data_IF_278831131803
#
_entry.id   IF_278831131803
#
_cell.length_a   1.000
_cell.length_b   1.000
_cell.length_c   1.000
_cell.angle_alpha   90.00
_cell.angle_beta   90.00
_cell.angle_gamma   90.00
#
_symmetry.space_group_name_H-M   'P 1'
#
loop_
_entity.id
_entity.type
_entity.pdbx_description
1 polymer ?
#
# COMPACT_ATOMS: atom_id res chain seq x y z
N UNK A 1 -58.25 22.82 -4.46
CA UNK A 1 -57.52 23.38 -4.36
C UNK A 1 -56.29 22.57 -4.08
N UNK A 2 -55.20 22.44 -4.67
CA UNK A 2 -53.74 21.62 -5.03
C UNK A 2 -52.61 22.14 -4.26
N UNK A 3 -52.10 21.56 -3.21
CA UNK A 3 -50.83 22.16 -2.35
C UNK A 3 -50.17 21.92 -3.57
N UNK A 4 -49.68 22.74 -4.26
CA UNK A 4 -48.57 23.27 -5.19
C UNK A 4 -47.03 23.16 -4.73
N UNK A 5 -46.60 22.32 -4.38
CA UNK A 5 -45.39 22.01 -2.90
C UNK A 5 -44.83 22.56 -4.98
N UNK A 6 -43.50 23.49 -4.52
CA UNK A 6 -42.48 23.51 -5.65
C UNK A 6 -41.55 22.67 -6.15
N UNK A 7 -41.36 22.11 -6.97
CA UNK A 7 -39.82 21.29 -7.20
C UNK A 7 -39.00 21.73 -6.34
N UNK A 8 -38.55 22.81 -6.18
CA UNK A 8 -37.65 23.67 -5.07
C UNK A 8 -37.60 23.26 -3.77
N UNK A 9 -38.77 23.21 -3.20
CA UNK A 9 -39.08 22.68 -1.88
C UNK A 9 -38.79 21.50 -1.80
N UNK A 10 -39.29 20.61 -2.89
CA UNK A 10 -38.98 19.21 -2.91
C UNK A 10 -37.24 18.99 -3.03
N UNK A 11 -36.71 19.75 -3.42
CA UNK A 11 -35.35 19.66 -3.97
C UNK A 11 -34.57 19.98 -2.90
N UNK A 12 -35.01 21.20 -1.81
CA UNK A 12 -34.42 21.71 -1.03
C UNK A 12 -34.21 20.45 0.66
N UNK A 13 -35.45 19.94 0.74
CA UNK A 13 -35.93 18.91 1.56
C UNK A 13 -34.96 17.76 1.33
N UNK A 14 -34.51 17.38 0.15
CA UNK A 14 -33.46 16.57 -0.36
C UNK A 14 -32.00 16.20 0.08
N UNK A 15 -31.99 17.91 -0.31
CA UNK A 15 -30.55 18.29 0.24
C UNK A 15 -30.06 18.77 1.55
N UNK A 16 -31.41 18.72 2.08
CA UNK A 16 -31.28 19.07 3.43
C UNK A 16 -31.30 17.57 4.14
N UNK A 17 -31.64 16.63 4.11
CA UNK A 17 -31.72 14.99 4.16
C UNK A 17 -30.25 14.70 4.08
N UNK A 18 -29.83 14.98 2.99
CA UNK A 18 -28.27 14.35 2.79
C UNK A 18 -27.28 14.98 3.18
N UNK A 19 -27.21 16.55 3.79
CA UNK A 19 -26.55 17.06 4.56
C UNK A 19 -26.47 16.81 6.26
N UNK A 20 -27.72 16.20 6.65
CA UNK A 20 -27.56 16.10 7.92
C UNK A 20 -27.60 14.43 8.30
N UNK A 21 -27.15 13.66 7.37
CA UNK A 21 -27.03 12.23 7.13
C UNK A 21 -25.18 12.37 6.87
N UNK A 22 -24.70 12.87 6.34
CA UNK A 22 -23.35 13.35 6.23
C UNK A 22 -22.78 13.91 7.84
N UNK A 23 -23.61 14.97 8.28
CA UNK A 23 -23.51 15.37 9.62
C UNK A 23 -22.65 13.86 10.43
N UNK A 24 -24.27 13.57 11.06
CA UNK A 24 -24.53 12.21 11.76
C UNK A 24 -23.73 11.55 11.40
N UNK A 25 -23.37 10.52 10.01
CA UNK A 25 -22.25 9.92 10.11
C UNK A 25 -20.54 10.42 10.35
N UNK A 26 -20.73 12.10 10.84
CA UNK A 26 -19.15 12.31 11.07
C UNK A 26 -19.53 12.46 12.04
N UNK A 27 -20.54 12.71 13.35
CA UNK A 27 -20.44 12.83 14.92
C UNK A 27 -20.16 11.17 15.02
N UNK A 28 -20.80 9.86 14.31
CA UNK A 28 -20.59 8.52 14.71
C UNK A 28 -19.31 8.29 14.92
N UNK A 29 -18.54 8.39 13.43
CA UNK A 29 -17.26 8.27 13.35
C UNK A 29 -16.75 8.75 14.59
N UNK A 30 -16.61 10.09 14.73
CA UNK A 30 -15.62 11.19 15.53
C UNK A 30 -15.82 10.51 17.23
N UNK A 31 -16.95 9.80 17.20
CA UNK A 31 -17.66 9.15 18.68
C UNK A 31 -16.74 7.44 18.81
N UNK A 32 -15.97 7.48 17.77
CA UNK A 32 -14.97 6.02 18.35
C UNK A 32 -14.23 5.96 18.70
N UNK A 33 -13.20 5.22 19.85
CA UNK A 33 -12.11 5.76 20.29
C UNK A 33 -10.63 5.80 19.37
N UNK A 34 -10.17 6.61 19.66
CA UNK A 34 -9.28 6.56 18.03
C UNK A 34 -8.29 5.27 18.66
N UNK A 35 -8.35 3.80 17.33
CA UNK A 35 -7.80 3.05 17.94
C UNK A 35 -6.07 3.11 18.05
N UNK A 36 -5.12 2.77 18.42
CA UNK A 36 -3.53 2.53 17.83
C UNK A 36 -3.58 2.76 16.04
N UNK A 37 -4.04 2.10 15.31
CA UNK A 37 -4.25 1.65 14.03
C UNK A 37 -4.64 3.29 13.21
N UNK A 38 -5.18 3.59 13.76
CA UNK A 38 -5.59 5.19 13.39
C UNK A 38 -4.27 5.89 13.69
N UNK A 39 -3.89 6.26 14.95
CA UNK A 39 -2.29 6.63 15.04
C UNK A 39 -1.61 6.25 14.21
N UNK A 40 -1.27 5.32 13.92
CA UNK A 40 -0.19 4.66 13.18
C UNK A 40 -0.29 5.12 11.37
N UNK A 41 -1.82 5.26 11.20
CA UNK A 41 -1.94 5.35 9.90
C UNK A 41 -1.88 7.00 9.61
N UNK A 42 -2.15 7.85 10.62
CA UNK A 42 -1.71 9.11 10.81
C UNK A 42 -1.14 9.62 10.72
N UNK A 43 0.40 8.87 11.28
CA UNK A 43 1.66 8.78 11.29
C UNK A 43 2.42 8.86 9.91
N UNK A 44 2.06 7.20 9.16
CA UNK A 44 1.96 7.17 8.45
C UNK A 44 1.67 8.25 6.88
N UNK A 45 0.93 8.91 7.09
CA UNK A 45 0.17 10.05 6.24
C UNK A 45 1.39 10.92 6.40
N UNK A 46 1.32 11.65 7.79
CA UNK A 46 2.59 12.65 7.97
C UNK A 46 3.48 12.71 7.39
N UNK A 47 4.12 11.77 8.01
CA UNK A 47 5.85 11.37 7.19
C UNK A 47 5.43 11.00 5.77
N UNK A 48 4.99 9.92 5.32
CA UNK A 48 4.68 9.91 3.58
C UNK A 48 4.34 11.42 3.30
N UNK A 49 3.57 12.07 3.50
CA UNK A 49 3.69 13.59 3.10
C UNK A 49 4.46 14.67 3.06
N UNK A 50 5.36 14.36 4.30
CA UNK A 50 6.73 15.19 4.45
C UNK A 50 7.91 14.70 3.72
N UNK A 51 7.99 13.41 3.71
CA UNK A 51 8.73 12.91 2.48
C UNK A 51 8.91 12.97 0.93
N UNK A 52 7.56 13.07 0.36
CA UNK A 52 6.75 13.34 -0.42
C UNK A 52 7.33 14.63 -1.26
N UNK A 53 6.93 15.94 0.22
CA UNK A 53 7.65 17.32 -0.21
C UNK A 53 9.47 17.54 0.08
N UNK A 54 9.90 16.72 0.80
CA UNK A 54 11.54 16.64 1.00
C UNK A 54 12.11 15.95 -0.25
N UNK A 55 11.61 15.16 -0.83
CA UNK A 55 11.70 14.70 -2.22
C UNK A 55 11.83 16.20 -2.98
N UNK A 56 11.70 16.83 -2.79
CA UNK A 56 11.98 18.25 -3.37
C UNK A 56 13.51 18.40 -3.62
N UNK A 57 13.80 18.76 -2.58
CA UNK A 57 15.67 18.57 -2.30
C UNK A 57 16.51 17.71 -2.86
N UNK A 58 16.10 16.60 -3.42
CA UNK A 58 16.94 16.01 -4.77
C UNK A 58 16.72 16.35 -6.24
N UNK A 59 18.04 15.94 -6.44
CA UNK A 59 17.53 16.43 -8.19
C UNK A 59 16.58 15.19 -9.11
N UNK A 60 15.97 15.77 -9.84
CA UNK A 60 14.78 15.51 -10.78
C UNK A 60 14.54 13.72 -10.54
N UNK A 61 15.61 13.53 -11.48
CA UNK A 61 16.00 11.81 -11.66
C UNK A 61 15.72 11.28 -10.03
N UNK A 62 16.85 12.01 -9.11
CA UNK A 62 17.15 10.77 -7.93
C UNK A 62 15.46 11.00 -7.47
N UNK A 63 14.88 12.27 -7.62
CA UNK A 63 13.59 12.50 -6.43
C UNK A 63 12.62 11.50 -7.13
N UNK A 64 12.87 10.87 -8.38
CA UNK A 64 11.17 10.27 -8.74
C UNK A 64 10.69 8.91 -8.13
N UNK A 65 11.81 8.19 -7.54
CA UNK A 65 11.43 7.03 -6.61
C UNK A 65 10.96 7.47 -5.60
N UNK A 66 12.06 8.17 -4.58
CA UNK A 66 11.20 8.58 -3.29
C UNK A 66 10.02 9.55 -3.41
N UNK A 67 9.47 9.86 -4.29
CA UNK A 67 8.20 10.96 -4.40
C UNK A 67 7.23 9.72 -4.75
N UNK A 68 7.44 8.99 -5.66
CA UNK A 68 6.40 7.77 -6.14
C UNK A 68 6.08 7.22 -4.96
N UNK A 69 7.09 6.58 -4.02
CA UNK A 69 6.74 5.80 -2.86
C UNK A 69 6.15 6.70 -1.76
N UNK A 70 6.38 7.53 -1.19
CA UNK A 70 5.88 8.31 0.09
C UNK A 70 4.68 8.84 -0.72
N UNK A 71 4.65 9.03 -1.60
CA UNK A 71 3.14 9.58 -2.28
C UNK A 71 2.13 8.21 -2.29
N UNK A 72 3.09 7.05 -2.55
CA UNK A 72 2.10 5.80 -2.62
C UNK A 72 1.58 5.33 -1.41
N UNK A 73 2.13 5.82 -0.39
CA UNK A 73 2.34 5.24 1.04
C UNK A 73 1.47 6.52 1.88
N UNK A 74 1.74 7.18 1.35
CA UNK A 74 0.57 8.90 1.73
C UNK A 74 -0.91 8.61 1.49
N UNK A 75 -1.23 7.97 0.03
CA UNK A 75 -2.46 7.83 -0.38
C UNK A 75 -2.49 6.39 -0.26
N UNK A 76 -2.43 5.82 0.18
CA UNK A 76 -2.81 4.44 0.63
C UNK A 76 -3.67 4.53 2.00
N UNK A 77 -2.36 5.23 2.95
CA UNK A 77 -2.92 5.60 4.12
C UNK A 77 -3.72 6.75 4.55
N UNK A 78 -4.24 7.82 3.56
CA UNK A 78 -5.30 8.34 3.46
C UNK A 78 -6.56 7.70 2.94
N UNK A 79 -6.10 6.64 1.84
CA UNK A 79 -7.60 6.13 1.30
C UNK A 79 -8.13 4.83 2.68
N UNK A 80 -6.84 4.49 3.26
CA UNK A 80 -7.48 3.56 4.50
C UNK A 80 -8.00 4.28 5.95
N UNK A 81 -7.38 5.53 6.39
CA UNK A 81 -8.11 6.49 6.97
C UNK A 81 -9.38 6.98 6.83
N UNK A 82 -9.10 6.96 5.30
CA UNK A 82 -10.64 7.42 4.85
C UNK A 82 -11.79 6.58 4.31
N UNK A 83 -11.18 4.86 4.73
CA UNK A 83 -11.92 4.41 4.28
C UNK A 83 -13.51 4.03 4.79
N UNK A 84 -13.68 4.30 5.84
CA UNK A 84 -14.91 4.91 6.32
C UNK A 84 -15.68 6.38 5.90
N UNK A 85 -14.81 6.49 5.32
CA UNK A 85 -15.69 8.04 4.88
C UNK A 85 -16.00 7.76 3.71
N UNK A 86 -15.23 7.07 2.77
CA UNK A 86 -15.29 6.91 1.29
C UNK A 86 -16.64 5.64 0.98
N UNK A 87 -16.82 5.17 1.89
CA UNK A 87 -18.61 4.29 2.01
C UNK A 87 -19.40 5.18 1.62
N UNK A 88 -19.18 6.74 2.46
CA UNK A 88 -20.64 7.62 1.97
C UNK A 88 -20.10 8.95 0.91
N UNK A 89 -18.74 9.46 1.02
CA UNK A 89 -18.36 10.57 0.20
C UNK A 89 -17.95 9.74 -0.78
N UNK A 90 -17.05 8.69 -1.37
CA UNK A 90 -16.63 8.55 -2.75
C UNK A 90 -17.53 8.10 -3.43
N UNK A 91 -18.64 7.42 -3.13
CA UNK A 91 -20.13 8.03 -4.36
C UNK A 91 -20.59 8.90 -4.75
N UNK A 92 -20.74 10.16 -3.77
CA UNK A 92 -20.84 11.07 -3.84
C UNK A 92 -20.06 12.52 -4.76
N UNK A 93 -18.70 11.81 -4.13
CA UNK A 93 -17.79 12.66 -5.34
C UNK A 93 -17.57 12.07 -6.81
N UNK A 94 -17.47 10.69 -6.60
CA UNK A 94 -17.22 10.22 -7.88
C UNK A 94 -18.76 10.66 -8.79
N UNK A 95 -20.22 10.59 -8.09
CA UNK A 95 -20.93 11.27 -8.91
C UNK A 95 -20.82 12.81 -9.24
N UNK A 96 -19.94 13.84 -8.10
CA UNK A 96 -19.96 15.04 -8.38
C UNK A 96 -18.88 15.17 -9.71
N UNK A 97 -17.67 14.58 -9.60
CA UNK A 97 -17.02 14.23 -10.80
C UNK A 97 -17.15 14.32 -12.24
N UNK A 98 -18.11 12.64 -11.94
CA UNK A 98 -18.92 12.32 -13.30
C UNK A 98 -19.76 13.53 -13.88
N UNK A 99 -20.40 14.36 -12.87
CA UNK A 99 -21.25 15.34 -13.55
C UNK A 99 -20.45 16.91 -14.44
N UNK A 100 -19.46 16.83 -13.36
CA UNK A 100 -18.27 17.86 -13.96
C UNK A 100 -17.88 17.63 -15.28
N UNK A 101 -17.29 16.55 -15.34
CA UNK A 101 -16.56 16.02 -16.58
C UNK A 101 -17.85 15.70 -17.54
N UNK A 102 -19.00 15.63 -17.26
CA UNK A 102 -19.81 15.41 -18.24
C UNK A 102 -20.36 16.68 -19.02
N UNK A 103 -20.64 17.41 -18.09
CA UNK A 103 -21.02 18.87 -18.24
C UNK A 103 -19.95 19.85 -18.61
N UNK A 104 -18.65 19.68 -18.70
CA UNK A 104 -17.30 20.14 -19.33
C UNK A 104 -17.41 19.28 -20.84
N UNK A 105 -17.73 17.96 -21.37
CA UNK A 105 -17.66 17.37 -22.13
C UNK A 105 -18.96 17.57 -22.92
N UNK A 106 -19.93 18.01 -22.70
CA UNK A 106 -21.66 18.29 -23.19
C UNK A 106 -20.79 20.03 -23.98
N UNK A 107 -20.66 21.16 -22.67
CA UNK A 107 -20.48 22.28 -23.33
C UNK A 107 -19.53 22.10 -24.47
N UNK A 108 -18.28 21.48 -23.96
CA UNK A 108 -17.32 21.52 -25.44
C UNK A 108 -17.93 20.73 -26.61
N UNK A 109 -18.90 19.69 -27.02
CA UNK A 109 -19.44 19.32 -27.55
C UNK A 109 -20.62 20.50 -28.58
N UNK A 110 -21.27 21.24 -27.67
CA UNK A 110 -21.91 22.39 -28.50
C UNK A 110 -21.23 23.16 -28.77
N UNK A 111 -19.73 23.38 -28.57
CA UNK A 111 -19.15 24.20 -29.12
C UNK A 111 -18.52 24.17 -30.70
N UNK A 112 -17.92 22.75 -30.19
CA UNK A 112 -16.95 22.04 -31.37
C UNK A 112 -17.79 20.98 -32.26
N UNK A 113 -18.83 20.64 -31.72
CA UNK A 113 -19.38 19.17 -32.48
C UNK A 113 -18.52 17.89 -32.67
N UNK A 114 -17.40 17.80 -31.91
CA UNK A 114 -17.11 16.79 -31.91
C UNK A 114 -16.92 15.78 -30.37
N UNK A 115 -17.50 14.41 -30.63
CA UNK A 115 -17.35 14.03 -29.49
C UNK A 115 -15.74 13.29 -28.40
N UNK A 116 -16.16 14.31 -27.73
CA UNK A 116 -14.39 14.11 -27.05
C UNK A 116 -14.45 12.93 -26.09
N UNK A 117 -13.31 12.54 -25.73
CA UNK A 117 -12.55 11.13 -25.10
C UNK A 117 -13.26 11.41 -23.48
N UNK A 118 -13.83 12.64 -22.78
CA UNK A 118 -14.02 12.94 -21.80
C UNK A 118 -15.79 12.79 -21.83
N UNK A 119 -16.62 12.97 -23.00
CA UNK A 119 -17.89 12.12 -22.63
C UNK A 119 -18.07 10.27 -22.15
N UNK A 120 -17.24 9.84 -23.16
CA UNK A 120 -17.01 8.21 -22.41
C UNK A 120 -16.51 8.78 -20.93
N UNK A 121 -15.46 8.82 -20.55
CA UNK A 121 -14.89 9.06 -18.80
C UNK A 121 -15.82 9.57 -18.12
N UNK A 122 -16.62 10.33 -18.79
CA UNK A 122 -17.08 10.63 -17.75
C UNK A 122 -18.36 10.01 -17.10
N UNK A 123 -19.52 9.72 -18.59
CA UNK A 123 -20.71 8.71 -18.45
C UNK A 123 -19.96 7.37 -17.57
N UNK A 124 -18.66 6.62 -17.68
CA UNK A 124 -18.12 5.55 -17.72
C UNK A 124 -17.98 5.92 -16.31
N UNK A 125 -17.66 6.94 -15.60
CA UNK A 125 -17.17 7.07 -13.84
C UNK A 125 -18.84 7.42 -12.99
N UNK A 126 -19.68 7.74 -14.19
CA UNK A 126 -21.02 7.63 -13.10
C UNK A 126 -21.66 6.46 -13.05
N UNK A 127 -21.57 5.73 -13.95
CA UNK A 127 -21.50 4.38 -14.19
C UNK A 127 -21.10 3.27 -13.17
N UNK A 128 -20.22 3.57 -12.87
CA UNK A 128 -19.15 3.02 -11.91
C UNK A 128 -19.27 3.84 -10.75
N UNK A 129 -19.81 5.15 -10.45
CA UNK A 129 -20.23 5.45 -8.97
C UNK A 129 -21.83 4.83 -8.46
N UNK A 130 -22.11 4.95 -9.42
CA UNK A 130 -23.91 4.47 -9.66
C UNK A 130 -23.64 2.70 -9.13
N UNK A 131 -23.07 1.97 -9.92
CA UNK A 131 -22.78 0.74 -9.74
C UNK A 131 -22.07 -0.34 -8.29
N UNK A 132 -20.94 0.71 -8.46
CA UNK A 132 -20.09 0.20 -6.94
C UNK A 132 -21.00 0.67 -5.85
N UNK A 133 -22.09 1.80 -5.67
CA UNK A 133 -22.83 1.51 -5.02
C UNK A 133 -23.92 0.53 -4.37
N UNK A 134 -23.94 -0.22 -5.10
CA UNK A 134 -25.12 -1.70 -5.29
C UNK A 134 -24.07 -2.46 -4.73
N UNK A 135 -22.70 -3.18 -5.66
CA UNK A 135 -22.09 -3.79 -5.07
C UNK A 135 -21.55 -3.70 -4.01
N UNK A 136 -20.84 -2.75 -3.78
CA UNK A 136 -19.97 -2.73 -2.13
C UNK A 136 -20.86 -2.34 -1.08
N UNK A 137 -21.84 -2.11 -1.23
CA UNK A 137 -22.85 -2.17 -0.12
C UNK A 137 -23.27 -3.36 0.18
N UNK A 138 -23.20 -4.91 -0.90
CA UNK A 138 -23.99 -6.20 -0.79
C UNK A 138 -22.39 -7.47 -0.07
N UNK A 139 -21.51 -6.47 -0.69
CA UNK A 139 -19.86 -7.34 -0.44
C UNK A 139 -19.67 -7.22 1.04
N UNK A 140 -19.54 -5.74 1.32
CA UNK A 140 -19.27 -4.97 2.76
C UNK A 140 -19.62 -5.60 4.11
N UNK A 141 -21.48 -6.37 3.75
CA UNK A 141 -22.62 -7.00 4.33
C UNK A 141 -21.54 -8.52 4.01
N UNK A 142 -21.17 -9.18 3.51
CA UNK A 142 -20.76 -10.73 3.54
C UNK A 142 -19.08 -10.87 3.81
N UNK A 143 -18.29 -9.42 4.04
CA UNK A 143 -17.10 -9.63 4.91
C UNK A 143 -17.13 -9.17 6.16
N UNK A 144 -18.36 -8.45 6.77
CA UNK A 144 -18.53 -8.36 8.01
C UNK A 144 -19.23 -9.37 8.73
N UNK A 145 -19.54 -10.74 8.47
CA UNK A 145 -19.47 -11.93 8.86
C UNK A 145 -18.60 -11.99 10.36
N UNK A 146 -19.08 -11.90 11.06
CA UNK A 146 -18.43 -11.72 12.40
C UNK A 146 -16.69 -12.36 12.36
N UNK A 147 -15.71 -11.00 12.53
CA UNK A 147 -14.78 -11.71 13.28
C UNK A 147 -14.64 -12.58 14.25
N UNK A 148 -14.08 -14.02 13.92
CA UNK A 148 -14.18 -14.92 14.64
C UNK A 148 -13.14 -14.72 15.38
N UNK A 149 -13.40 -14.06 16.37
CA UNK A 149 -12.79 -14.03 17.99
C UNK A 149 -12.78 -15.20 18.26
N UNK A 150 -11.08 -16.25 17.85
CA UNK A 150 -9.99 -16.63 18.28
C UNK A 150 -9.93 -16.40 19.51
N UNK A 151 -11.01 -15.68 20.60
CA UNK A 151 -10.16 -15.19 21.99
C UNK A 151 -10.52 -16.25 22.90
N UNK A 152 -9.63 -17.00 22.96
CA UNK A 152 -9.96 -18.24 24.32
C UNK A 152 -10.85 -18.38 25.17
N UNK A 153 -11.50 -19.42 24.41
CA UNK A 153 -12.56 -20.00 25.36
C UNK A 153 -11.42 -20.89 26.44
N UNK A 154 -10.86 -20.81 26.98
CA UNK A 154 -10.58 -21.39 28.93
C UNK A 154 -11.24 -21.85 29.41
N UNK A 155 -11.62 -23.28 28.83
CA UNK A 155 -12.67 -23.93 29.01
C UNK A 155 -12.86 -25.33 28.52
N UNK A 156 -11.79 -25.92 28.69
CA UNK A 156 -12.16 -27.60 29.14
C UNK A 156 -10.75 -28.31 29.21
N UNK A 157 -10.47 -29.11 30.04
CA UNK A 157 -10.00 -30.21 30.73
C UNK A 157 -10.18 -31.47 29.80
N UNK A 158 -10.11 -32.13 29.27
CA UNK A 158 -9.97 -34.00 29.47
C UNK A 158 -10.61 -34.38 27.86
N UNK A 159 -8.83 -34.61 27.41
CA UNK A 159 -8.79 -36.25 26.66
C UNK A 159 -9.34 -36.87 25.76
N UNK A 160 -8.82 -36.67 24.95
CA UNK A 160 -8.67 -37.70 23.85
C UNK A 160 -7.42 -38.02 23.09
N UNK A 161 -7.00 -38.79 23.19
CA UNK A 161 -5.65 -39.66 22.66
C UNK A 161 -6.32 -40.11 21.82
N UNK A 162 -6.23 -39.90 20.42
CA UNK A 162 -5.99 -40.72 18.80
C UNK A 162 -5.92 -40.09 17.82
N UNK A 163 -4.19 -40.64 17.55
CA UNK A 163 -3.49 -40.09 16.33
C UNK A 163 -4.26 -39.99 15.06
N UNK A 164 -4.28 -39.06 14.15
CA UNK A 164 -4.18 -38.76 12.83
C UNK A 164 -3.03 -38.58 12.52
N UNK A 165 -2.13 -38.91 11.89
CA UNK A 165 -1.08 -38.13 11.02
C UNK A 165 -1.93 -37.96 9.75
N UNK A 166 -1.60 -36.94 9.67
CA UNK A 166 -1.82 -35.69 8.89
C UNK A 166 -0.73 -35.15 8.71
N UNK A 167 -0.40 -35.76 7.37
CA UNK A 167 0.70 -35.35 6.33
C UNK A 167 1.43 -34.21 5.89
N UNK A 168 2.46 -33.93 6.70
CA UNK A 168 3.15 -32.53 6.24
C UNK A 168 3.27 -32.64 4.84
N UNK A 169 2.64 -31.58 4.02
CA UNK A 169 3.45 -30.99 2.80
C UNK A 169 2.14 -29.96 2.31
N UNK A 170 1.82 -29.08 3.93
CA UNK A 170 1.38 -27.22 3.21
C UNK A 170 2.15 -26.17 4.21
N UNK A 171 3.37 -25.95 4.16
CA UNK A 171 4.49 -25.18 4.96
C UNK A 171 3.89 -23.88 4.25
N UNK A 172 2.72 -23.71 3.91
CA UNK A 172 2.57 -21.80 3.13
C UNK A 172 2.68 -20.97 4.41
N UNK A 173 4.08 -20.52 4.24
CA UNK A 173 4.47 -19.21 4.95
C UNK A 173 4.29 -19.07 6.12
N UNK A 174 5.14 -19.20 7.10
CA UNK A 174 4.99 -19.28 8.36
C UNK A 174 5.23 -18.25 8.81
N UNK A 175 3.59 -17.74 8.52
CA UNK A 175 3.59 -16.10 8.66
C UNK A 175 3.78 -16.07 10.50
N UNK A 176 4.73 -15.06 11.33
CA UNK A 176 5.56 -15.21 12.46
C UNK A 176 4.24 -14.53 13.54
N UNK A 177 3.26 -15.39 13.80
CA UNK A 177 2.09 -14.40 14.66
C UNK A 177 2.76 -13.95 15.83
N UNK A 178 3.36 -12.64 15.92
CA UNK A 178 3.77 -12.04 17.11
C UNK A 178 2.66 -12.50 18.30
N UNK A 179 2.95 -13.26 19.34
CA UNK A 179 2.24 -12.87 20.46
C UNK A 179 2.66 -11.92 20.74
N UNK A 180 1.21 -11.14 21.04
CA UNK A 180 1.69 -9.73 21.24
C UNK A 180 2.31 -8.77 22.53
N UNK A 181 2.40 -10.29 23.43
CA UNK A 181 2.64 -10.04 24.84
C UNK A 181 4.63 -10.13 24.60
N UNK A 182 5.10 -10.70 23.34
CA UNK A 182 6.66 -10.63 23.13
C UNK A 182 7.22 -8.88 22.74
N UNK A 183 7.49 -8.46 24.17
CA UNK A 183 8.26 -7.36 24.12
C UNK A 183 9.98 -7.13 23.16
N UNK A 184 10.57 -8.55 22.99
CA UNK A 184 11.43 -8.50 22.37
C UNK A 184 11.54 -8.24 20.58
N UNK A 185 10.09 -9.15 20.32
CA UNK A 185 10.10 -8.91 19.01
C UNK A 185 10.63 -7.24 18.64
N UNK A 186 9.54 -6.30 18.33
CA UNK A 186 9.61 -5.43 18.05
C UNK A 186 10.60 -4.69 18.30
N UNK A 187 11.41 -4.77 19.66
CA UNK A 187 12.58 -4.38 19.71
C UNK A 187 13.55 -5.01 18.85
N UNK A 188 13.78 -6.42 18.64
CA UNK A 188 14.74 -7.04 17.20
C UNK A 188 14.50 -6.18 16.21
N UNK A 189 13.38 -5.70 15.88
CA UNK A 189 12.91 -5.85 13.98
C UNK A 189 13.40 -4.22 14.41
N UNK A 190 13.43 -3.39 15.21
CA UNK A 190 13.60 -2.13 15.61
C UNK A 190 15.50 -1.94 15.67
N UNK A 191 16.50 -2.28 16.23
CA UNK A 191 17.41 -2.18 15.84
C UNK A 191 17.81 -3.22 14.43
N UNK A 192 17.38 -4.14 14.06
CA UNK A 192 17.71 -4.79 12.94
C UNK A 192 17.81 -3.64 11.48
N UNK A 193 16.37 -2.43 11.66
CA UNK A 193 16.25 -2.06 10.53
C UNK A 193 17.38 -0.70 10.95
N UNK A 194 17.47 0.10 12.65
CA UNK A 194 18.87 0.82 12.46
C UNK A 194 20.03 0.18 12.15
N UNK A 195 20.45 -0.70 12.51
CA UNK A 195 21.63 -1.56 11.74
C UNK A 195 21.56 -1.25 10.58
N UNK A 196 20.50 -1.65 9.68
CA UNK A 196 20.54 -1.86 8.30
C UNK A 196 20.93 0.03 7.94
N UNK A 197 20.03 0.90 8.22
CA UNK A 197 20.67 2.21 8.15
C UNK A 197 22.02 2.33 8.15
N UNK A 198 22.51 2.20 8.51
CA UNK A 198 23.62 2.12 9.52
C UNK A 198 24.84 1.68 8.52
N UNK A 199 24.66 0.37 7.70
CA UNK A 199 25.36 -0.54 7.11
C UNK A 199 24.48 0.41 5.73
N UNK A 200 23.75 0.68 5.20
CA UNK A 200 23.61 1.33 3.92
C UNK A 200 24.24 2.35 3.72
N UNK A 201 24.42 3.40 4.49
CA UNK A 201 25.45 4.47 4.76
C UNK A 201 26.76 4.22 4.63
N UNK A 202 27.22 3.10 5.44
CA UNK A 202 28.26 2.77 5.38
C UNK A 202 29.11 1.75 3.94
N UNK A 203 28.34 1.11 3.67
CA UNK A 203 28.89 0.46 2.36
C UNK A 203 28.14 -0.01 1.55
N UNK A 204 27.14 0.96 0.80
CA UNK A 204 26.10 1.08 0.05
C UNK A 204 24.99 -0.19 0.16
N UNK A 205 23.79 0.01 -0.44
CA UNK A 205 22.78 -0.66 -0.21
C UNK A 205 22.57 -2.15 -0.96
N UNK A 206 23.57 -1.93 -1.94
CA UNK A 206 23.92 -3.57 -2.63
C UNK A 206 24.44 -4.51 -1.79
N UNK A 207 24.94 -4.19 -0.71
CA UNK A 207 25.36 -5.49 0.34
C UNK A 207 24.45 -5.55 1.41
N UNK A 208 24.57 -4.00 1.95
CA UNK A 208 23.41 -4.22 2.92
C UNK A 208 22.80 -4.71 3.13
N UNK A 209 21.82 -5.06 1.46
CA UNK A 209 20.71 -5.81 1.81
C UNK A 209 20.63 -7.21 1.90
N UNK A 210 21.54 -7.64 1.30
CA UNK A 210 21.76 -9.43 1.84
C UNK A 210 22.18 -9.14 3.26
N UNK A 211 23.07 -8.69 3.76
CA UNK A 211 23.89 -9.13 4.81
C UNK A 211 22.27 -8.69 6.00
N UNK A 212 21.54 -7.87 5.91
CA UNK A 212 20.92 -7.74 6.87
C UNK A 212 19.78 -8.83 7.07
N UNK A 213 19.18 -9.38 5.31
CA UNK A 213 18.09 -10.49 5.17
C UNK A 213 18.66 -11.77 5.98
N UNK A 214 20.36 -11.74 5.77
CA UNK A 214 20.73 -13.00 6.44
C UNK A 214 20.61 -12.85 8.46
N UNK A 215 21.07 -11.60 8.90
CA UNK A 215 20.84 -11.25 10.08
C UNK A 215 19.21 -11.53 10.56
N UNK A 216 18.86 -11.32 9.44
CA UNK A 216 17.36 -11.34 10.44
C UNK A 216 16.27 -12.86 10.22
N UNK A 217 17.18 -13.75 9.31
CA UNK A 217 16.58 -15.35 8.83
C UNK A 217 17.32 -15.83 9.85
N UNK A 218 18.57 -15.65 10.31
CA UNK A 218 19.51 -16.05 11.52
C UNK A 218 18.23 -15.60 13.14
N UNK A 219 17.84 -14.61 13.04
CA UNK A 219 17.22 -14.53 13.83
C UNK A 219 15.85 -14.66 14.29
N UNK A 220 15.21 -14.86 13.15
CA UNK A 220 13.45 -15.93 12.92
C UNK A 220 13.95 -17.65 12.94
N UNK A 221 15.57 -17.84 13.02
CA UNK A 221 15.25 -19.70 13.08
C UNK A 221 15.33 -20.09 11.61
N UNK A 222 15.04 -19.24 10.60
CA UNK A 222 15.22 -20.03 9.51
C UNK A 222 16.06 -21.22 9.14
N UNK A 223 14.89 -22.12 8.25
CA UNK A 223 15.79 -23.13 7.74
C UNK A 223 17.11 -22.75 6.59
N UNK A 224 18.15 -23.09 6.68
CA UNK A 224 19.34 -22.69 6.06
C UNK A 224 18.86 -22.82 4.35
N UNK A 225 18.18 -23.44 4.19
CA UNK A 225 17.89 -23.48 1.89
C UNK A 225 17.10 -22.52 2.49
N UNK A 226 15.72 -22.31 2.90
CA UNK A 226 14.91 -21.16 3.28
C UNK A 226 15.87 -19.48 3.20
N UNK A 227 16.27 -19.60 4.30
CA UNK A 227 17.67 -18.32 4.09
C UNK A 227 18.60 -18.49 3.27
N UNK A 228 19.14 -19.36 2.77
CA UNK A 228 20.09 -18.94 1.53
C UNK A 228 19.04 -18.62 0.48
N UNK A 229 17.88 -19.71 0.12
CA UNK A 229 16.88 -18.82 -0.95
C UNK A 229 16.63 -17.09 -1.08
N UNK A 230 16.34 -16.67 0.18
CA UNK A 230 15.77 -15.70 0.45
C UNK A 230 17.23 -14.43 0.19
N UNK A 231 18.43 -14.82 0.65
CA UNK A 231 19.57 -14.10 0.53
C UNK A 231 19.66 -14.14 -0.61
N UNK A 232 19.50 -14.44 -1.71
CA UNK A 232 19.69 -15.00 -3.05
C UNK A 232 18.93 -13.52 -3.76
N UNK A 233 17.60 -14.20 -3.03
CA UNK A 233 16.74 -13.02 -3.87
C UNK A 233 16.83 -11.74 -3.84
N UNK A 234 17.27 -11.54 -2.76
CA UNK A 234 17.30 -9.90 -2.05
C UNK A 234 18.79 -9.30 -2.65
N UNK A 235 19.91 -10.13 -2.70
CA UNK A 235 20.74 -9.78 -3.72
C UNK A 235 20.20 -9.64 -4.96
N UNK A 236 19.86 -10.57 -5.65
CA UNK A 236 19.70 -10.19 -7.10
C UNK A 236 18.78 -9.00 -7.61
N UNK A 237 17.66 -8.62 -6.56
CA UNK A 237 16.73 -7.40 -6.42
C UNK A 237 17.75 -6.41 -6.41
N UNK A 238 18.31 -6.28 -5.32
CA UNK A 238 19.50 -5.14 -4.99
C UNK A 238 20.25 -4.83 -6.14
N UNK A 239 20.67 -6.16 -6.71
CA UNK A 239 21.23 -5.73 -7.75
C UNK A 239 20.36 -4.90 -9.08
N UNK A 240 19.68 -5.35 -9.64
CA UNK A 240 18.47 -5.27 -10.14
C UNK A 240 18.45 -3.30 -10.27
N UNK A 241 17.86 -2.89 -9.08
CA UNK A 241 18.20 -1.92 -8.65
C UNK A 241 19.33 -1.05 -9.03
N UNK A 242 20.71 -1.39 -8.63
CA UNK A 242 21.93 -0.81 -9.04
C UNK A 242 22.09 -0.73 -10.51
N UNK A 243 20.97 -1.85 -10.94
CA UNK A 243 21.39 -1.84 -12.47
C UNK A 243 20.53 -0.60 -13.45
N UNK A 244 19.22 -0.79 -12.82
CA UNK A 244 18.06 -0.14 -13.44
C UNK A 244 18.04 1.34 -13.03
N UNK A 245 17.90 1.72 -11.75
CA UNK A 245 17.71 2.90 -11.18
C UNK A 245 19.01 3.20 -11.07
N UNK A 246 20.20 3.31 -10.38
CA UNK A 246 21.22 3.96 -10.11
C UNK A 246 22.56 3.04 -9.73
N UNK A 247 23.95 3.10 -10.07
CA UNK A 247 24.71 2.83 -9.71
C UNK A 247 25.16 3.28 -8.59
N UNK A 248 25.19 4.56 -7.95
CA UNK A 248 25.36 5.54 -6.93
C UNK A 248 24.69 4.56 -6.01
N UNK A 249 23.56 3.54 -5.53
CA UNK A 249 23.38 2.76 -4.75
C UNK A 249 24.14 1.68 -4.10
N UNK A 250 25.17 1.46 -5.00
CA UNK A 250 26.29 0.67 -4.43
C UNK A 250 27.17 1.33 -3.78
N UNK A 251 27.46 2.90 -3.56
CA UNK A 251 28.49 3.54 -2.55
C UNK A 251 28.03 3.87 -1.36
N UNK A 252 28.74 3.62 -0.56
CA UNK A 252 28.53 3.71 1.18
C UNK A 252 28.98 5.15 1.43
N UNK A 253 27.58 5.84 1.53
CA UNK A 253 28.18 7.67 1.54
C UNK A 253 29.07 7.75 2.32
N UNK A 254 29.34 7.47 3.95
CA UNK A 254 29.97 7.61 5.49
C UNK A 254 31.18 7.12 4.78
N UNK A 255 31.96 5.99 3.78
CA UNK A 255 32.84 6.19 3.61
C UNK A 255 33.20 6.14 1.69
N UNK A 256 32.95 6.48 1.40
CA UNK A 256 33.16 6.46 -0.45
C UNK A 256 33.45 4.86 -1.10
N UNK A 257 33.04 3.98 0.04
CA UNK A 257 33.72 2.41 -0.64
C UNK A 257 32.21 1.98 -1.36
N UNK A 258 32.86 1.54 -2.50
CA UNK A 258 32.32 1.53 -3.73
C UNK A 258 32.90 0.20 -3.88
N UNK A 259 31.70 -1.36 -3.68
CA UNK A 259 32.40 -2.32 -3.67
C UNK A 259 32.07 -3.07 -5.36
N UNK A 260 33.15 -3.76 -5.90
CA UNK A 260 33.33 -4.21 -7.06
C UNK A 260 32.29 -4.90 -7.59
N UNK A 261 31.22 -4.96 -8.68
CA UNK A 261 29.98 -5.36 -8.53
C UNK A 261 30.34 -6.34 -9.38
N UNK A 262 29.20 -7.37 -9.06
CA UNK A 262 29.36 -9.11 -9.11
C UNK A 262 29.86 -9.57 -10.76
N UNK A 263 29.64 -8.71 -11.36
CA UNK A 263 30.20 -9.15 -12.90
C UNK A 263 31.36 -8.66 -13.09
N UNK A 264 31.61 -7.70 -13.17
CA UNK A 264 33.17 -7.72 -12.60
C UNK A 264 34.11 -8.67 -11.91
N UNK A 265 33.70 -8.83 -10.89
CA UNK A 265 34.25 -10.29 -9.67
C UNK A 265 34.40 -11.44 -10.71
N UNK A 266 33.18 -11.43 -11.15
CA UNK A 266 32.66 -12.95 -11.94
C UNK A 266 33.30 -13.12 -13.40
N UNK A 267 34.21 -11.93 -13.87
CA UNK A 267 34.41 -12.02 -15.50
C UNK A 267 33.10 -12.06 -16.14
N UNK A 268 32.07 -11.57 -16.21
CA UNK A 268 31.27 -11.36 -16.77
C UNK A 268 30.28 -9.91 -17.54
N UNK A 269 31.52 -8.87 -17.45
CA UNK A 269 31.31 -8.15 -17.80
C UNK A 269 31.87 -8.44 -19.18
N UNK A 270 32.50 -9.03 -19.51
CA UNK A 270 32.72 -9.78 -20.94
C UNK A 270 31.24 -10.24 -22.05
N UNK A 271 30.45 -10.09 -20.76
CA UNK A 271 29.33 -10.94 -21.99
C UNK A 271 28.83 -9.82 -22.78
N UNK A 272 28.48 -10.02 -24.07
CA UNK A 272 27.77 -9.21 -24.95
C UNK A 272 26.25 -8.66 -24.62
N UNK A 273 26.13 -7.48 -24.47
CA UNK A 273 25.31 -6.31 -23.38
C UNK A 273 24.26 -6.83 -24.08
N UNK A 274 23.71 -7.47 -25.45
CA UNK A 274 22.58 -7.97 -25.62
C UNK A 274 21.84 -8.68 -24.75
N UNK A 275 22.48 -9.68 -23.68
CA UNK A 275 21.07 -10.17 -22.60
C UNK A 275 20.65 -8.93 -21.84
N UNK A 276 21.11 -7.76 -21.78
CA UNK A 276 20.57 -6.69 -20.60
C UNK A 276 19.48 -6.43 -21.85
N UNK A 277 19.52 -5.76 -22.93
CA UNK A 277 18.76 -5.79 -24.27
C UNK A 277 17.25 -6.74 -23.90
N UNK A 278 17.51 -8.12 -23.88
CA UNK A 278 16.18 -8.84 -23.83
C UNK A 278 15.02 -9.08 -22.34
N UNK A 279 15.95 -8.45 -21.62
CA UNK A 279 15.23 -8.40 -20.11
C UNK A 279 14.41 -6.91 -20.08
N UNK A 280 15.31 -6.03 -20.66
CA UNK A 280 14.36 -4.67 -20.94
C UNK A 280 13.17 -4.87 -21.70
N UNK A 281 13.27 -5.97 -22.61
CA UNK A 281 11.86 -5.93 -23.98
C UNK A 281 11.04 -6.67 -22.79
N UNK A 282 10.95 -8.00 -22.20
CA UNK A 282 10.20 -8.46 -21.27
C UNK A 282 9.14 -7.84 -20.72
N UNK A 283 9.96 -6.61 -19.88
CA UNK A 283 9.17 -5.85 -18.44
C UNK A 283 8.22 -4.74 -19.17
#
# INVERSE_FOLDING_TARGET
MGNGRSAVDDFQGRIGAVAQRVLDAGQTVLRERPTMEHVLLLLFLVVGVYMFWGAREFSPVAAEFPRVMAGGTALLAFLILARNYLTVVAPLLAGALGLYLSYGAVTTYLETGAIQYRVVVGVALLVAAVGMRERVGEATKSFVAEPKQILGDDGMDDAREKGAKVDEETESAAMYTYDIDDPLGPAVTGVLCVLYMILTFTIGMLYATPIFVTLWALWVRMDLLKAAGLVVIAFVTAYLFYEVISSDIAEGWLTGWEPTPPDDLLGLSTLPAAVGEWLVMLV
#
